data_IF_572651536448
#
_entry.id   IF_572651536448
#
_cell.length_a   1.000
_cell.length_b   1.000
_cell.length_c   1.000
_cell.angle_alpha   90.00
_cell.angle_beta   90.00
_cell.angle_gamma   90.00
#
_symmetry.space_group_name_H-M   'P 1'
#
loop_
_entity.id
_entity.type
_entity.pdbx_description
1 polymer ?
#
# COMPACT_ATOMS: atom_id res chain seq x y z
N UNK A 1 5.01 -9.23 -19.69
CA UNK A 1 4.42 -8.78 -18.14
C UNK A 1 3.38 -9.98 -17.35
N UNK A 2 4.04 -10.21 -16.14
CA UNK A 2 2.89 -10.75 -15.13
C UNK A 2 2.70 -10.01 -14.05
N UNK A 3 1.41 -10.35 -13.84
CA UNK A 3 0.43 -9.39 -12.63
C UNK A 3 0.69 -10.41 -11.65
N UNK A 4 1.26 -9.92 -10.67
CA UNK A 4 1.23 -10.04 -8.89
C UNK A 4 -0.32 -9.96 -8.46
N UNK A 5 -0.80 -10.77 -7.43
CA UNK A 5 -1.64 -9.71 -6.98
C UNK A 5 -1.65 -9.51 -4.95
N UNK A 6 -1.54 -8.34 -4.72
CA UNK A 6 -1.51 -7.94 -3.46
C UNK A 6 -2.72 -7.77 -2.80
N UNK A 7 -2.53 -8.91 -1.62
CA UNK A 7 -3.97 -8.99 -0.61
C UNK A 7 -3.91 -8.02 0.58
N UNK A 8 -4.12 -7.53 1.91
CA UNK A 8 -3.97 -7.47 2.74
C UNK A 8 -4.85 -7.23 3.70
N UNK A 9 -5.55 -7.95 4.67
CA UNK A 9 -6.29 -7.62 6.03
C UNK A 9 -5.36 -6.52 7.02
N UNK A 10 -5.89 -6.31 8.00
CA UNK A 10 -5.66 -5.39 9.03
C UNK A 10 -5.40 -5.98 10.31
N UNK A 11 -6.59 -7.08 10.20
CA UNK A 11 -5.96 -8.33 12.09
C UNK A 11 -6.06 -9.42 11.15
N UNK A 12 -5.95 -10.08 12.15
CA UNK A 12 -5.51 -11.73 11.83
C UNK A 12 -7.03 -12.55 12.07
N UNK A 13 -8.00 -11.92 12.41
CA UNK A 13 -9.51 -12.46 12.12
C UNK A 13 -9.89 -11.84 10.85
N UNK A 14 -9.25 -10.81 9.98
CA UNK A 14 -10.20 -10.39 8.84
C UNK A 14 -9.81 -10.74 7.83
N UNK A 15 -10.81 -11.70 6.97
CA UNK A 15 -10.22 -12.78 5.89
C UNK A 15 -9.39 -11.61 4.57
N UNK A 16 -7.72 -11.73 4.51
CA UNK A 16 -7.18 -10.67 3.69
C UNK A 16 -7.88 -11.61 2.01
N UNK A 17 -8.07 -12.45 1.74
CA UNK A 17 -8.77 -13.48 0.60
C UNK A 17 -9.50 -11.95 0.15
N UNK A 18 -11.04 -11.93 1.14
CA UNK A 18 -12.31 -11.79 0.53
C UNK A 18 -12.01 -10.94 -0.59
N UNK A 19 -10.76 -10.16 -0.92
CA UNK A 19 -10.54 -8.98 -2.49
C UNK A 19 -9.81 -10.21 -3.85
N UNK A 20 -9.65 -11.13 -3.28
CA UNK A 20 -9.27 -12.32 -4.50
C UNK A 20 -10.29 -12.48 -6.03
N UNK A 21 -11.20 -12.62 -5.59
CA UNK A 21 -12.52 -12.97 -6.18
C UNK A 21 -12.29 -11.54 -7.36
N UNK A 22 -12.76 -10.59 -6.68
CA UNK A 22 -12.87 -9.26 -7.47
C UNK A 22 -11.51 -9.18 -8.04
N UNK A 23 -10.41 -8.89 -7.79
CA UNK A 23 -9.30 -8.96 -8.26
C UNK A 23 -8.98 -9.98 -9.41
N UNK A 24 -8.99 -11.27 -9.33
CA UNK A 24 -9.75 -12.19 -10.42
C UNK A 24 -10.61 -11.91 -11.22
N UNK A 25 -11.18 -11.44 -11.19
CA UNK A 25 -12.47 -11.45 -11.87
C UNK A 25 -12.07 -9.89 -12.83
N UNK A 26 -11.59 -8.82 -12.44
CA UNK A 26 -10.96 -7.65 -12.73
C UNK A 26 -10.12 -8.15 -14.21
N UNK A 27 -8.74 -8.80 -13.73
CA UNK A 27 -7.71 -9.38 -14.21
C UNK A 27 -8.52 -9.89 -15.49
N UNK A 28 -8.78 -10.81 -15.52
CA UNK A 28 -9.85 -11.83 -16.46
C UNK A 28 -11.04 -10.82 -17.37
N UNK A 29 -11.61 -9.82 -17.25
CA UNK A 29 -12.12 -8.92 -18.13
C UNK A 29 -11.40 -8.06 -18.64
N UNK A 30 -9.98 -7.77 -18.43
CA UNK A 30 -8.69 -7.37 -19.09
C UNK A 30 -8.27 -8.25 -19.74
N UNK A 31 -8.38 -9.31 -19.69
CA UNK A 31 -7.81 -10.79 -20.79
C UNK A 31 -6.28 -10.92 -20.03
N UNK A 32 -6.18 -10.78 -18.68
CA UNK A 32 -4.91 -11.01 -18.51
C UNK A 32 -5.08 -12.20 -16.87
N UNK A 33 -3.94 -12.55 -16.77
CA UNK A 33 -3.78 -13.50 -15.28
C UNK A 33 -3.17 -13.38 -14.25
N UNK A 34 -3.39 -13.53 -13.01
CA UNK A 34 -2.61 -13.04 -11.89
C UNK A 34 -1.68 -14.40 -12.11
N UNK A 35 -0.14 -14.25 -11.93
CA UNK A 35 0.73 -15.17 -11.97
C UNK A 35 0.90 -15.24 -10.43
N UNK A 36 0.72 -14.90 -9.37
CA UNK A 36 1.01 -15.05 -7.88
C UNK A 36 0.16 -14.10 -6.76
N UNK A 37 -0.43 -14.85 -5.58
CA UNK A 37 -1.04 -14.30 -4.76
C UNK A 37 0.01 -13.86 -3.68
N UNK A 38 -0.28 -13.18 -3.27
CA UNK A 38 0.96 -12.66 -1.83
C UNK A 38 -0.23 -11.93 -1.31
N UNK A 39 -0.55 -12.56 0.17
CA UNK A 39 -1.31 -12.32 1.34
C UNK A 39 -0.62 -11.79 2.36
N UNK A 40 -1.17 -11.12 3.29
CA UNK A 40 -0.55 -10.16 4.38
C UNK A 40 -1.66 -10.13 5.58
N UNK A 41 -1.65 -10.40 6.70
CA UNK A 41 -2.14 -10.16 7.92
C UNK A 41 -1.88 -9.25 8.41
N UNK A 42 -0.79 -8.26 7.94
CA UNK A 42 -0.81 -6.55 8.55
C UNK A 42 -1.34 -5.66 8.54
N UNK A 43 -1.09 -4.88 9.91
CA UNK A 43 -1.12 -3.71 10.10
C UNK A 43 -1.01 -2.48 9.05
N UNK A 44 -1.71 -2.11 8.50
CA UNK A 44 -1.08 -0.91 7.35
C UNK A 44 0.16 -0.30 8.10
N UNK A 45 -0.21 0.17 8.88
CA UNK A 45 0.92 0.97 10.18
C UNK A 45 1.93 0.20 10.01
N UNK A 46 2.33 -1.05 10.16
CA UNK A 46 3.49 -1.35 10.00
C UNK A 46 4.65 -1.79 9.21
N UNK A 47 5.84 -1.20 9.40
CA UNK A 47 7.20 -1.09 8.41
C UNK A 47 7.53 -2.44 7.86
N UNK A 48 7.08 -3.72 8.72
CA UNK A 48 7.27 -4.87 8.46
C UNK A 48 6.33 -5.63 7.56
N UNK A 49 6.18 -5.71 6.18
CA UNK A 49 5.84 -6.46 5.30
C UNK A 49 6.08 -8.00 4.71
N UNK A 50 6.51 -8.76 5.02
CA UNK A 50 7.23 -9.87 4.69
C UNK A 50 6.60 -10.18 3.22
N UNK A 51 5.38 -9.89 3.08
CA UNK A 51 4.77 -10.18 1.60
C UNK A 51 4.84 -9.60 0.78
N UNK A 52 4.87 -8.29 0.84
CA UNK A 52 4.92 -7.12 0.16
C UNK A 52 6.50 -7.23 -0.62
N UNK A 53 7.74 -7.21 0.60
CA UNK A 53 9.09 -7.33 -0.13
C UNK A 53 8.99 -8.12 -0.59
N UNK A 54 8.57 -9.84 -0.48
CA UNK A 54 8.58 -11.20 -1.39
C UNK A 54 7.79 -11.01 -2.82
N UNK A 55 7.09 -10.36 -2.73
CA UNK A 55 6.41 -10.08 -4.25
C UNK A 55 7.17 -8.59 -4.63
N UNK A 56 7.94 -7.36 -4.08
CA UNK A 56 8.97 -7.07 -5.30
C UNK A 56 10.27 -7.52 -5.29
N UNK A 57 10.24 -8.54 -4.49
CA UNK A 57 11.72 -9.21 -5.12
C UNK A 57 11.42 -10.22 -6.46
N UNK A 58 10.35 -10.83 -6.52
CA UNK A 58 9.58 -11.61 -7.38
C UNK A 58 9.86 -11.15 -8.49
N UNK A 59 9.27 -9.87 -8.26
CA UNK A 59 8.66 -9.67 -9.49
C UNK A 59 9.74 -8.50 -9.95
N UNK A 60 9.56 -8.45 -11.79
CA UNK A 60 10.94 -8.27 -12.83
C UNK A 60 10.57 -7.00 -13.67
N UNK A 61 11.54 -6.41 -13.89
CA UNK A 61 11.37 -5.24 -14.69
C UNK A 61 10.09 -5.14 -15.63
N UNK A 62 9.36 -4.64 -15.70
CA UNK A 62 7.92 -4.05 -16.79
C UNK A 62 6.23 -4.93 -16.02
N UNK A 63 6.05 -5.94 -14.60
CA UNK A 63 5.75 -6.31 -14.31
C UNK A 63 4.67 -5.31 -13.49
N UNK A 64 3.43 -6.21 -13.33
CA UNK A 64 2.62 -5.22 -12.71
C UNK A 64 2.09 -5.57 -11.43
N UNK A 65 1.75 -5.09 -10.34
CA UNK A 65 1.02 -5.40 -8.81
C UNK A 65 -0.51 -4.83 -8.97
N UNK A 66 -1.22 -5.59 -8.53
CA UNK A 66 -2.83 -5.60 -8.82
C UNK A 66 -3.16 -5.07 -7.40
N UNK A 67 -3.73 -4.26 -6.92
CA UNK A 67 -4.35 -3.98 -5.56
C UNK A 67 -5.96 -3.73 -5.67
N UNK A 68 -6.46 -3.83 -4.30
CA UNK A 68 -8.21 -3.83 -4.42
C UNK A 68 -8.16 -2.32 -4.08
N UNK A 69 -7.38 -1.47 -3.29
CA UNK A 69 -7.44 0.01 -3.05
C UNK A 69 -6.11 0.73 -3.12
N UNK A 70 -5.54 2.08 -2.81
CA UNK A 70 -4.52 2.08 -2.69
C UNK A 70 -3.90 2.29 -1.20
N UNK A 71 -4.77 2.04 -0.42
CA UNK A 71 -4.85 2.26 1.09
C UNK A 71 -4.13 0.68 1.48
N UNK A 72 -3.96 -0.18 0.73
CA UNK A 72 -2.90 -1.22 1.09
C UNK A 72 -1.63 -0.89 0.62
N UNK A 73 -1.37 0.28 -0.04
CA UNK A 73 0.24 0.49 -0.37
C UNK A 73 0.22 1.52 0.57
N UNK A 74 -0.36 2.59 0.96
CA UNK A 74 0.01 3.96 1.11
C UNK A 74 0.38 4.39 2.65
N UNK A 75 -0.79 3.00 3.93
CA UNK A 75 -0.39 3.50 4.78
C UNK A 75 0.81 3.79 6.17
N UNK A 76 2.42 3.43 4.95
CA UNK A 76 3.73 3.57 5.66
C UNK A 76 4.14 5.07 6.05
N UNK A 77 4.63 4.41 6.91
CA UNK A 77 5.86 5.75 7.33
C UNK A 77 6.36 6.10 6.01
N UNK A 78 7.05 7.52 6.23
CA UNK A 78 7.76 8.30 5.22
C UNK A 78 9.03 7.73 4.43
N UNK A 79 9.46 6.92 4.74
CA UNK A 79 10.79 6.16 5.20
C UNK A 79 10.61 4.86 4.66
N UNK A 80 9.19 4.01 4.65
CA UNK A 80 8.70 3.10 4.12
C UNK A 80 8.03 2.98 2.76
N UNK A 81 7.64 4.66 2.22
CA UNK A 81 6.94 4.69 1.55
C UNK A 81 8.16 5.46 0.92
N UNK A 82 9.57 5.84 0.76
CA UNK A 82 10.59 5.99 -0.05
C UNK A 82 10.86 4.76 -0.77
N UNK A 83 10.84 3.94 0.19
CA UNK A 83 12.02 2.80 -0.40
C UNK A 83 10.83 2.27 -1.07
N UNK A 84 9.62 1.93 -0.95
CA UNK A 84 8.56 1.57 -1.57
C UNK A 84 8.20 1.85 -2.98
N UNK A 85 8.55 3.71 -3.20
CA UNK A 85 8.38 4.26 -4.26
C UNK A 85 10.00 3.70 -5.32
N UNK A 86 11.20 4.03 -4.27
CA UNK A 86 11.97 3.07 -5.06
C UNK A 86 12.36 1.98 -5.75
N UNK A 87 11.60 1.08 -4.91
CA UNK A 87 11.95 0.08 -5.69
C UNK A 87 10.74 -0.45 -6.73
N UNK A 88 9.55 -0.15 -6.73
CA UNK A 88 8.75 0.31 -7.86
C UNK A 88 9.68 0.60 -9.05
N UNK A 89 10.21 2.02 -9.25
CA UNK A 89 10.54 2.66 -9.91
C UNK A 89 11.71 2.54 -10.45
N UNK A 90 12.84 1.66 -9.65
CA UNK A 90 13.99 0.86 -10.62
C UNK A 90 13.40 -0.18 -11.31
N UNK A 91 12.20 -0.87 -10.38
CA UNK A 91 11.87 -2.11 -11.48
C UNK A 91 10.39 -1.56 -12.11
N UNK A 92 10.56 -0.53 -12.76
CA UNK A 92 9.29 -0.01 -13.77
C UNK A 92 7.77 -0.66 -13.24
N UNK A 93 8.05 -1.04 -11.99
CA UNK A 93 6.67 -1.43 -12.10
C UNK A 93 5.64 -0.85 -12.33
N UNK A 94 4.32 -1.56 -12.35
CA UNK A 94 2.67 -0.60 -12.95
C UNK A 94 1.92 -0.90 -11.47
N UNK A 95 1.32 -0.16 -11.16
CA UNK A 95 0.41 -0.30 -9.77
C UNK A 95 -0.91 0.02 -10.19
N UNK A 96 -1.78 -1.34 -10.02
CA UNK A 96 -2.91 -1.07 -11.36
C UNK A 96 -3.70 -1.40 -9.74
N UNK A 97 -5.11 -0.58 -9.52
CA UNK A 97 -5.61 -0.24 -8.02
C UNK A 97 -7.30 -0.10 -8.81
N UNK A 98 -7.89 -1.09 -8.52
CA UNK A 98 -9.69 -1.08 -8.44
C UNK A 98 -10.26 -0.13 -8.39
N UNK A 99 -9.74 1.03 -7.30
CA UNK A 99 -10.46 2.28 -7.05
C UNK A 99 -9.56 3.16 -7.94
N UNK A 100 -8.89 3.09 -8.80
CA UNK A 100 -8.33 3.91 -9.35
C UNK A 100 -8.18 3.71 -10.95
N UNK A 101 -9.52 3.91 -11.97
CA UNK A 101 -9.84 3.74 -13.19
C UNK A 101 -8.64 4.00 -14.25
N UNK A 102 -7.91 5.19 -14.01
CA UNK A 102 -6.96 5.90 -14.20
C UNK A 102 -5.55 4.96 -14.62
N UNK A 103 -5.57 4.15 -13.69
CA UNK A 103 -4.58 2.71 -13.59
C UNK A 103 -4.65 1.23 -14.83
N UNK A 104 -6.06 1.46 -14.85
CA UNK A 104 -6.30 -0.03 -15.95
C UNK A 104 -6.03 0.19 -17.33
N UNK A 105 -5.17 1.28 -17.79
CA UNK A 105 -4.66 1.85 -18.87
C UNK A 105 -3.00 0.56 -18.84
N UNK A 106 -2.68 0.79 -17.46
CA UNK A 106 -1.28 -0.06 -17.76
C UNK A 106 -1.89 -1.68 -18.52
N UNK A 107 -2.89 -2.28 -18.58
CA UNK A 107 -3.65 -3.21 -18.98
C UNK A 107 -3.15 -3.31 -20.71
N UNK A 108 -4.33 -1.85 -21.16
CA UNK A 108 -4.45 -2.16 -22.36
C UNK A 108 -2.94 -1.86 -23.50
N UNK A 109 -1.74 -2.12 -22.33
CA UNK A 109 -0.45 -1.71 -23.08
C UNK A 109 0.02 -1.92 -24.30
N UNK A 110 -1.01 -3.75 -24.27
CA UNK A 110 -0.25 -4.84 -25.64
C UNK A 110 -0.22 -4.16 -27.12
N UNK A 111 -0.46 -3.01 -27.58
CA UNK A 111 -0.47 -2.52 -28.79
C UNK A 111 -0.22 -0.62 -28.78
N UNK A 112 0.22 -0.31 -27.64
CA UNK A 112 0.80 1.28 -27.46
C UNK A 112 2.20 1.61 -27.53
N UNK A 113 2.21 2.47 -29.02
CA UNK A 113 3.48 3.27 -28.98
C UNK A 113 4.32 3.61 -28.41
N UNK A 114 5.25 4.40 -27.98
CA UNK A 114 6.46 4.55 -27.57
C UNK A 114 5.94 5.81 -26.82
N UNK A 115 5.44 6.82 -27.50
CA UNK A 115 4.78 7.70 -26.73
C UNK A 115 3.38 7.61 -25.81
N UNK A 116 2.46 6.64 -26.08
CA UNK A 116 1.25 6.04 -24.77
C UNK A 116 2.46 5.57 -23.79
N UNK A 117 3.52 4.23 -23.99
CA UNK A 117 4.04 3.98 -23.22
C UNK A 117 4.77 5.17 -21.85
N UNK A 118 5.57 6.11 -22.46
CA UNK A 118 5.91 7.34 -21.93
C UNK A 118 5.16 8.04 -20.80
N UNK A 119 3.87 8.32 -21.97
CA UNK A 119 2.27 8.90 -21.22
C UNK A 119 2.13 7.90 -19.93
N UNK A 120 2.12 6.71 -20.02
CA UNK A 120 1.98 5.95 -18.96
C UNK A 120 2.51 5.92 -17.96
N UNK A 121 3.89 5.34 -18.23
CA UNK A 121 5.35 5.82 -16.97
C UNK A 121 4.99 7.34 -16.07
N UNK A 122 4.54 8.42 -16.97
CA UNK A 122 4.53 9.77 -16.39
C UNK A 122 2.99 9.66 -15.29
N UNK A 123 2.41 8.96 -15.88
CA UNK A 123 0.81 9.03 -15.01
C UNK A 123 1.32 8.07 -14.07
N UNK A 124 1.89 6.72 -13.93
CA UNK A 124 1.66 5.95 -12.84
C UNK A 124 2.60 6.85 -11.62
N UNK A 125 3.64 6.89 -12.16
CA UNK A 125 5.19 8.17 -11.50
C UNK A 125 4.27 9.33 -10.84
N UNK A 126 3.41 10.31 -10.99
CA UNK A 126 2.14 11.15 -10.81
C UNK A 126 0.86 10.29 -9.48
N UNK A 127 0.60 9.44 -9.95
CA UNK A 127 -0.13 8.83 -9.10
C UNK A 127 0.68 8.42 -8.26
N UNK A 128 1.99 7.23 -8.24
CA UNK A 128 2.66 6.97 -7.01
C UNK A 128 2.99 8.67 -6.02
N UNK A 129 3.03 9.37 -6.65
CA UNK A 129 3.87 11.07 -5.87
C UNK A 129 2.29 11.34 -5.14
N UNK A 130 1.46 11.45 -5.89
CA UNK A 130 0.16 11.64 -5.35
C UNK A 130 -0.32 10.84 -3.78
N UNK A 131 0.26 10.07 -4.35
CA UNK A 131 -0.23 8.34 -3.07
C UNK A 131 0.77 8.81 -2.02
N UNK A 132 2.20 9.50 -2.42
CA UNK A 132 3.18 9.58 -1.54
C UNK A 132 2.61 11.05 -0.47
N UNK A 133 2.10 11.52 -0.70
CA UNK A 133 1.74 12.97 -0.84
C UNK A 133 0.72 13.03 0.30
N UNK A 134 -0.48 11.90 -0.10
CA UNK A 134 -1.68 11.38 0.74
C UNK A 134 -1.36 11.13 1.58
N UNK A 135 -0.25 9.81 1.83
CA UNK A 135 0.20 9.17 2.82
C UNK A 135 0.77 10.12 4.07
N UNK A 136 1.57 11.02 3.63
CA UNK A 136 2.26 11.87 4.42
C UNK A 136 1.37 12.86 4.94
N UNK A 137 0.65 13.35 4.83
CA UNK A 137 -0.27 14.32 4.95
C UNK A 137 -1.29 13.40 6.23
N UNK A 138 -1.88 12.33 5.73
CA UNK A 138 -2.40 11.03 6.64
C UNK A 138 -1.46 10.41 7.96
N UNK A 139 -0.20 10.97 8.03
CA UNK A 139 0.69 10.45 9.17
C UNK A 139 0.73 12.32 9.58
N UNK A 140 0.85 13.20 9.44
CA UNK A 140 1.11 14.38 10.14
C UNK A 140 -0.26 14.58 10.74
N UNK A 141 -1.52 14.61 10.12
CA UNK A 141 -2.99 14.79 10.66
C UNK A 141 -2.82 13.74 12.01
N UNK A 142 -2.30 12.35 12.03
CA UNK A 142 -2.38 11.33 13.30
C UNK A 142 -1.66 12.09 14.00
N UNK A 143 -0.79 12.41 14.23
CA UNK A 143 1.13 13.13 14.75
C UNK A 143 -0.48 14.17 15.40
N UNK A 144 -0.70 15.24 14.93
CA UNK A 144 -1.15 16.51 15.22
C UNK A 144 -2.51 15.69 16.52
N UNK A 145 -3.51 14.53 15.92
CA UNK A 145 -4.30 14.33 16.80
C UNK A 145 -3.87 13.75 18.07
N UNK A 146 -3.13 13.18 17.84
CA UNK A 146 -1.79 12.41 19.11
C UNK A 146 -1.70 13.39 19.83
N UNK A 147 -0.70 14.82 19.58
CA UNK A 147 -0.11 15.46 20.60
C UNK A 147 -1.88 16.27 20.94
N UNK A 148 -2.26 16.74 20.31
CA UNK A 148 -3.68 17.33 20.93
C UNK A 148 -4.08 16.45 21.69
N UNK A 149 -4.60 14.95 21.97
CA UNK A 149 -5.20 14.32 22.62
C UNK A 149 -4.27 14.10 24.15
N UNK A 150 -2.76 14.31 23.77
CA UNK A 150 -2.07 14.67 25.00
C UNK A 150 -2.22 15.84 25.90
N UNK A 151 -1.93 16.89 25.07
CA UNK A 151 -1.94 17.79 26.02
C UNK A 151 -3.29 18.09 26.29
N UNK A 152 -4.40 17.82 25.83
CA UNK A 152 -5.92 17.82 26.97
C UNK A 152 -5.91 16.93 27.79
N UNK A 153 -5.43 15.89 27.79
CA UNK A 153 -5.00 14.26 28.82
C UNK A 153 -4.13 15.13 29.66
N UNK A 154 -3.39 16.12 29.66
CA UNK A 154 -2.14 16.50 30.69
C UNK A 154 -3.07 18.01 31.13
N UNK A 155 -3.61 18.64 30.67
CA UNK A 155 -4.39 19.71 30.95
C UNK A 155 -5.69 19.34 31.48
N UNK A 156 -6.25 18.18 31.66
CA UNK A 156 -7.81 17.57 32.57
C UNK A 156 -7.06 16.96 33.28
N UNK A 157 -5.23 16.69 33.88
CA UNK A 157 -4.78 16.40 35.26
C UNK A 157 -5.04 14.30 35.29
N UNK A 158 -5.07 13.59 34.03
CA UNK A 158 -5.42 12.28 33.78
C UNK A 158 -3.92 11.39 33.64
N UNK A 159 -3.44 12.26 33.93
CA UNK A 159 -1.47 11.44 34.02
C UNK A 159 -1.49 10.89 35.58
N UNK A 160 -2.18 10.18 35.90
CA UNK A 160 -1.86 9.41 37.11
C UNK A 160 -1.23 8.27 36.84
N UNK A 161 0.63 8.82 36.90
CA UNK A 161 1.73 7.86 37.11
C UNK A 161 1.14 6.46 37.78
N UNK A 162 1.55 5.55 37.00
CA UNK A 162 2.13 4.44 38.40
C UNK A 162 2.47 4.04 39.01
N UNK A 163 1.88 4.29 40.43
CA UNK A 163 2.65 4.83 41.80
C UNK A 163 2.95 3.10 42.10
N UNK A 164 3.90 3.04 42.34
CA UNK A 164 4.68 1.88 42.83
C UNK A 164 4.30 0.73 42.95
N UNK A 165 4.02 -0.87 42.08
CA UNK A 165 4.26 -1.45 42.83
C UNK A 165 5.07 -1.81 44.26
N UNK A 166 5.60 -1.75 45.47
CA UNK A 166 6.46 -1.86 46.09
C UNK A 166 5.79 -3.20 46.69
N UNK A 167 6.69 -4.35 47.48
CA UNK A 167 5.63 -5.64 47.64
C UNK A 167 4.94 -5.94 48.20
N UNK A 168 4.88 -7.14 48.55
CA UNK A 168 4.66 -8.20 49.51
C UNK A 168 5.26 -9.40 49.35
N UNK A 169 6.10 -9.72 50.44
CA UNK A 169 6.46 -10.67 50.97
C UNK A 169 6.39 -11.95 50.49
#
# INVERSE_FOLDING_TARGET
MFIFGYLRASTQEQDALRAKARLKDFAQQHNHRIAGWYVENASGAALHRPELMRLLQDAEPGDAIVIEQVDRLSRLDDNGWESLKKMIHEKSLSIISLDLPTSHIALSSSSADDFTRSMLRAVNNMMLDMLAAIARKDYEDRRRRQMEGITSARGEGKIQGKAGRQGKT
#
